data_IF_630704955283
#
_entry.id   IF_630704955283
#
_cell.length_a   1.000
_cell.length_b   1.000
_cell.length_c   1.000
_cell.angle_alpha   90.00
_cell.angle_beta   90.00
_cell.angle_gamma   90.00
#
_symmetry.space_group_name_H-M   'P 1'
#
loop_
_entity.id
_entity.type
_entity.pdbx_description
1 polymer ?
#
# COMPACT_ATOMS: atom_id res chain seq x y z
N UNK A 1 -10.38 -3.63 -40.57
CA UNK A 1 -9.51 -4.05 -41.04
C UNK A 1 -8.06 -4.43 -39.81
N UNK A 2 -7.70 -4.97 -40.39
CA UNK A 2 -6.25 -5.69 -39.49
C UNK A 2 -5.69 -4.75 -39.91
N UNK A 3 -5.02 -4.05 -38.94
CA UNK A 3 -3.62 -2.74 -39.28
C UNK A 3 -2.68 -4.01 -39.30
N UNK A 4 -1.70 -3.46 -40.42
CA UNK A 4 -0.56 -4.26 -40.46
C UNK A 4 0.60 -3.79 -40.01
N UNK A 5 0.87 -3.93 -38.66
CA UNK A 5 2.04 -3.92 -38.11
C UNK A 5 3.10 -3.60 -38.74
N UNK A 6 4.29 -2.61 -38.61
CA UNK A 6 5.62 -2.94 -38.89
C UNK A 6 6.42 -3.96 -38.21
N UNK A 7 7.40 -5.02 -38.92
CA UNK A 7 8.46 -5.96 -37.87
C UNK A 7 9.05 -4.73 -36.61
N UNK A 8 9.33 -3.91 -37.01
CA UNK A 8 9.38 -2.97 -36.03
C UNK A 8 9.02 -2.66 -34.73
N UNK A 9 8.38 -2.49 -35.13
CA UNK A 9 6.78 -2.75 -33.90
C UNK A 9 6.76 -3.17 -33.28
N UNK A 10 6.70 -4.55 -33.95
CA UNK A 10 6.31 -6.20 -33.26
C UNK A 10 7.46 -6.54 -32.32
N UNK A 11 8.83 -6.41 -32.96
CA UNK A 11 9.92 -6.41 -32.12
C UNK A 11 9.88 -5.01 -30.65
N UNK A 12 9.47 -3.84 -31.22
CA UNK A 12 9.49 -3.24 -29.81
C UNK A 12 8.41 -3.67 -29.21
N UNK A 13 7.27 -4.13 -29.47
CA UNK A 13 6.36 -4.38 -28.53
C UNK A 13 6.72 -5.62 -27.41
N UNK A 14 7.38 -6.60 -28.76
CA UNK A 14 7.75 -8.16 -27.54
C UNK A 14 8.83 -7.35 -26.64
N UNK A 15 9.46 -6.97 -26.86
CA UNK A 15 11.07 -5.81 -26.17
C UNK A 15 10.19 -5.39 -24.35
N UNK A 16 9.52 -4.30 -24.79
CA UNK A 16 8.51 -3.78 -24.15
C UNK A 16 7.61 -4.46 -22.63
N UNK A 17 7.00 -5.63 -23.65
CA UNK A 17 6.91 -6.57 -22.39
C UNK A 17 7.45 -8.03 -21.91
N UNK A 18 8.88 -8.05 -22.52
CA UNK A 18 9.76 -8.56 -21.71
C UNK A 18 10.71 -7.53 -20.74
N UNK A 19 10.26 -6.69 -20.72
CA UNK A 19 11.34 -5.88 -19.56
C UNK A 19 9.79 -5.34 -18.60
N UNK A 20 8.39 -5.72 -18.58
CA UNK A 20 7.40 -5.42 -18.33
C UNK A 20 7.46 -6.87 -17.12
N UNK A 21 7.57 -8.43 -17.78
CA UNK A 21 7.50 -9.40 -17.38
C UNK A 21 8.79 -9.18 -15.89
N UNK A 22 9.89 -8.64 -16.77
CA UNK A 22 11.34 -8.78 -15.71
C UNK A 22 11.30 -7.82 -14.52
N UNK A 23 10.39 -7.00 -14.92
CA UNK A 23 10.11 -5.83 -13.66
C UNK A 23 9.27 -6.54 -12.80
N UNK A 24 8.42 -7.30 -12.98
CA UNK A 24 7.67 -8.38 -11.85
C UNK A 24 7.96 -9.49 -10.99
N UNK A 25 9.04 -9.94 -11.77
CA UNK A 25 10.16 -10.89 -11.40
C UNK A 25 11.20 -10.70 -10.48
N UNK A 26 11.70 -9.29 -10.67
CA UNK A 26 13.13 -8.59 -9.94
C UNK A 26 12.05 -8.11 -8.89
N UNK A 27 11.08 -7.49 -9.01
CA UNK A 27 9.88 -6.99 -7.92
C UNK A 27 9.85 -8.18 -6.72
N UNK A 28 9.45 -9.22 -7.30
CA UNK A 28 8.74 -9.95 -6.63
C UNK A 28 10.17 -10.90 -5.78
N UNK A 29 11.49 -10.79 -6.13
CA UNK A 29 12.77 -11.18 -5.87
C UNK A 29 12.61 -10.25 -4.16
N UNK A 30 12.93 -8.96 -4.73
CA UNK A 30 12.85 -7.67 -4.04
C UNK A 30 11.86 -7.65 -3.04
N UNK A 31 10.41 -8.05 -3.19
CA UNK A 31 9.70 -8.58 -1.93
C UNK A 31 9.75 -9.99 -0.96
N UNK A 32 11.03 -10.90 -1.65
CA UNK A 32 10.71 -11.96 -0.38
C UNK A 32 11.24 -11.72 0.72
N UNK A 33 10.51 -12.18 1.93
CA UNK A 33 11.18 -11.94 3.20
C UNK A 33 10.92 -10.35 4.00
N UNK A 34 11.05 -10.29 4.85
CA UNK A 34 10.84 -8.84 5.63
C UNK A 34 11.99 -7.94 5.30
N UNK A 35 11.69 -6.56 5.27
CA UNK A 35 12.89 -5.40 5.21
C UNK A 35 13.42 -4.64 6.77
N UNK A 36 14.16 -3.95 6.80
CA UNK A 36 14.30 -3.58 7.56
C UNK A 36 14.72 -2.16 7.30
N UNK A 37 14.96 -1.09 8.13
CA UNK A 37 15.13 0.43 7.55
C UNK A 37 16.43 0.53 6.64
N UNK A 38 17.55 -0.45 7.65
CA UNK A 38 18.82 -0.35 6.60
C UNK A 38 18.16 -1.17 5.36
N UNK A 39 17.87 -2.27 4.88
CA UNK A 39 17.37 -2.74 3.35
C UNK A 39 16.89 -1.93 2.77
N UNK A 40 15.58 -0.71 3.06
CA UNK A 40 15.03 -0.45 2.25
C UNK A 40 15.99 0.77 2.07
N UNK A 41 17.10 1.13 2.72
CA UNK A 41 17.71 2.37 2.27
C UNK A 41 18.45 1.89 1.24
N UNK A 42 19.32 0.46 1.18
CA UNK A 42 20.45 0.13 0.51
C UNK A 42 19.82 0.01 -1.06
N UNK A 43 18.65 -1.07 -1.07
CA UNK A 43 17.58 -0.72 -1.90
C UNK A 43 17.17 0.34 -2.86
N UNK A 44 17.28 1.69 -2.09
CA UNK A 44 16.64 3.01 -2.70
C UNK A 44 15.37 2.52 -2.63
N UNK A 45 14.56 2.76 -1.75
CA UNK A 45 13.39 2.37 -2.00
C UNK A 45 13.08 3.50 -0.88
N UNK A 46 11.57 4.37 -0.89
CA UNK A 46 11.25 5.12 0.27
C UNK A 46 10.09 4.87 1.15
N UNK A 47 9.92 5.01 1.79
CA UNK A 47 9.94 4.55 3.29
C UNK A 47 8.15 5.01 2.95
N UNK A 48 7.35 3.74 2.36
CA UNK A 48 6.46 3.19 2.16
C UNK A 48 6.03 2.13 2.70
N UNK A 49 4.13 2.23 2.43
CA UNK A 49 3.52 0.78 2.65
C UNK A 49 2.75 0.73 1.29
N UNK A 50 2.57 -0.14 1.21
CA UNK A 50 1.92 -0.77 -0.07
C UNK A 50 1.10 -1.65 0.16
N UNK A 51 -0.39 -1.30 -0.28
CA UNK A 51 -1.34 -1.89 0.07
C UNK A 51 -2.36 -2.31 -1.20
N UNK A 52 -2.58 -3.80 -1.45
CA UNK A 52 -2.86 -4.61 -2.53
C UNK A 52 -4.38 -5.42 -2.74
N UNK A 53 -5.03 -4.93 -2.49
CA UNK A 53 -6.64 -5.48 -3.25
C UNK A 53 -6.80 -6.53 -3.89
N UNK A 54 -7.00 -7.81 -3.58
CA UNK A 54 -7.61 -8.69 -4.62
C UNK A 54 -8.90 -8.65 -4.87
N UNK A 55 -8.63 -8.72 -6.11
CA UNK A 55 -10.29 -8.76 -7.17
C UNK A 55 -11.38 -9.50 -6.87
N UNK A 56 -10.76 -10.53 -6.10
CA UNK A 56 -11.13 -11.99 -6.27
C UNK A 56 -12.19 -12.62 -5.26
N UNK A 57 -11.69 -12.34 -3.92
CA UNK A 57 -12.00 -12.47 -2.28
C UNK A 57 -12.04 -11.20 -2.13
N UNK A 58 -11.73 -10.12 -2.33
CA UNK A 58 -11.80 -8.54 -1.39
C UNK A 58 -10.83 -8.71 -0.30
N UNK A 59 -9.75 -9.46 -0.08
CA UNK A 59 -8.85 -9.35 0.30
C UNK A 59 -7.92 -8.58 0.24
N UNK A 60 -7.06 -7.63 1.26
CA UNK A 60 -5.99 -6.84 1.35
C UNK A 60 -4.39 -7.42 2.16
N UNK A 61 -3.79 -7.18 1.22
CA UNK A 61 -2.08 -7.53 1.39
C UNK A 61 -1.29 -6.59 1.71
N UNK A 62 -0.48 -6.56 2.51
CA UNK A 62 0.42 -5.29 2.72
C UNK A 62 1.59 -5.68 2.14
N UNK A 63 2.66 -4.40 1.45
CA UNK A 63 3.81 -4.41 1.83
C UNK A 63 5.21 -3.35 2.01
N UNK A 64 5.98 -3.93 2.24
CA UNK A 64 7.36 -2.71 2.53
C UNK A 64 7.80 -2.04 0.91
N UNK A 65 7.78 -2.62 -0.10
CA UNK A 65 8.42 -2.59 -1.17
C UNK A 65 7.41 -2.59 -2.69
N UNK A 66 7.84 -1.78 -3.12
CA UNK A 66 6.61 -1.89 -5.14
C UNK A 66 6.59 -2.68 -5.57
N UNK A 67 6.47 -4.06 -4.65
CA UNK A 67 5.74 -5.31 -5.52
C UNK A 67 5.46 -6.20 -4.37
N UNK A 68 5.10 -7.89 -4.61
CA UNK A 68 4.47 -8.47 -3.59
C UNK A 68 5.63 -10.08 -3.49
N UNK A 69 5.56 -10.72 -3.03
CA UNK A 69 5.76 -12.07 -2.68
C UNK A 69 5.22 -13.39 -1.93
N UNK A 70 5.09 -14.58 -2.10
CA UNK A 70 4.43 -15.76 -1.85
C UNK A 70 4.53 -15.73 -0.02
N UNK A 71 6.28 -15.07 0.03
CA UNK A 71 5.85 -14.96 1.64
C UNK A 71 5.37 -13.99 2.67
N UNK A 72 4.65 -12.99 2.44
CA UNK A 72 4.12 -12.09 2.84
C UNK A 72 2.30 -12.78 2.98
N UNK A 73 1.92 -13.16 1.69
CA UNK A 73 0.55 -13.57 1.77
C UNK A 73 0.70 -15.16 3.11
N UNK A 74 1.89 -15.43 2.90
CA UNK A 74 1.67 -16.57 4.19
C UNK A 74 1.85 -15.93 5.70
N UNK A 75 2.34 -14.77 5.73
CA UNK A 75 2.58 -14.38 7.11
C UNK A 75 1.30 -13.50 7.55
N UNK A 76 0.68 -12.84 6.40
CA UNK A 76 -0.77 -12.34 6.73
C UNK A 76 -1.55 -13.49 6.83
N UNK A 77 -1.69 -14.59 6.23
CA UNK A 77 -2.89 -15.19 5.99
C UNK A 77 -2.73 -16.62 6.85
N UNK A 78 -2.38 -16.75 8.07
CA UNK A 78 -1.95 -17.95 9.12
C UNK A 78 -3.48 -18.65 9.26
N UNK A 79 -4.32 -18.27 9.21
CA UNK A 79 -5.35 -19.32 9.88
C UNK A 79 -6.29 -19.16 9.06
N UNK A 80 -5.88 -19.73 7.47
CA UNK A 80 -7.70 -19.18 6.59
C UNK A 80 -8.32 -20.05 6.75
N UNK A 81 -10.10 -19.59 6.75
CA UNK A 81 -11.08 -20.34 6.42
C UNK A 81 -11.86 -20.45 5.18
N UNK A 82 -13.25 -20.89 5.28
CA UNK A 82 -13.90 -21.01 4.04
C UNK A 82 -14.31 -19.19 3.70
N UNK A 83 -14.73 -18.87 5.18
CA UNK A 83 -14.73 -17.04 4.72
C UNK A 83 -13.56 -16.16 4.62
N UNK A 84 -12.23 -16.42 5.27
CA UNK A 84 -11.13 -15.61 4.61
C UNK A 84 -10.05 -16.93 3.73
N UNK A 85 -10.49 -17.37 2.56
CA UNK A 85 -9.57 -18.42 2.39
C UNK A 85 -7.90 -17.62 1.47
N UNK A 86 -7.25 -18.66 1.64
CA UNK A 86 -5.79 -18.26 1.58
C UNK A 86 -5.72 -17.83 -0.09
N UNK A 87 -5.21 -16.57 -0.30
CA UNK A 87 -5.35 -15.95 -1.55
C UNK A 87 -4.49 -16.59 -2.66
N UNK A 88 -4.10 -16.77 -3.86
CA UNK A 88 -3.26 -17.19 -4.42
C UNK A 88 -2.42 -16.33 -5.10
N UNK A 89 -1.05 -16.33 -5.31
CA UNK A 89 -0.32 -15.47 -5.87
C UNK A 89 -0.17 -15.00 -7.54
N UNK A 90 -1.52 -14.87 -7.79
CA UNK A 90 -1.58 -14.48 -9.21
C UNK A 90 -2.36 -13.17 -9.72
N UNK A 91 -0.84 -12.70 -10.32
CA UNK A 91 -0.60 -11.31 -10.52
C UNK A 91 -1.93 -10.94 -11.15
N UNK A 92 -2.91 -11.06 -11.88
CA UNK A 92 -4.42 -10.68 -12.22
C UNK A 92 -5.25 -10.68 -11.16
N UNK A 93 -4.90 -10.94 -9.72
CA UNK A 93 -6.15 -10.96 -8.87
C UNK A 93 -5.19 -10.21 -8.28
N UNK A 94 -4.37 -9.20 -7.71
CA UNK A 94 -3.51 -8.37 -7.01
C UNK A 94 -3.96 -7.29 -7.58
N UNK A 95 -4.21 -5.85 -7.19
CA UNK A 95 -4.16 -4.57 -7.35
C UNK A 95 -3.47 -3.77 -6.81
N UNK A 96 -2.98 -2.99 -6.86
CA UNK A 96 -2.51 -1.57 -5.92
C UNK A 96 -3.99 -1.05 -5.37
N UNK A 97 -4.49 -0.70 -4.00
CA UNK A 97 -5.32 -0.17 -3.80
C UNK A 97 -4.99 0.87 -3.27
N UNK A 98 -3.89 1.17 -2.55
CA UNK A 98 -3.55 2.57 -1.61
C UNK A 98 -1.21 2.57 -1.73
N UNK A 99 -0.64 3.61 -1.37
CA UNK A 99 0.11 3.51 -1.33
C UNK A 99 0.69 5.24 -0.19
N UNK A 100 0.73 4.36 1.10
CA UNK A 100 1.22 5.30 2.54
C UNK A 100 2.17 5.55 2.94
N UNK A 101 2.92 6.57 2.03
CA UNK A 101 4.01 7.59 2.40
C UNK A 101 4.35 8.24 3.53
N UNK A 102 5.33 7.87 3.94
CA UNK A 102 5.75 8.43 5.35
C UNK A 102 7.09 9.55 5.66
N UNK A 103 6.82 10.22 6.59
CA UNK A 103 8.45 11.13 7.31
C UNK A 103 9.42 10.34 6.85
N UNK A 104 9.35 9.33 7.26
CA UNK A 104 10.46 8.68 7.73
C UNK A 104 10.49 6.83 7.60
N UNK A 105 11.63 6.42 7.58
CA UNK A 105 11.78 4.84 7.50
C UNK A 105 10.89 4.06 8.58
N UNK A 106 11.05 4.82 10.08
CA UNK A 106 11.15 4.26 11.20
C UNK A 106 9.13 3.99 11.05
N UNK A 107 8.86 5.35 10.64
CA UNK A 107 7.24 5.24 10.80
C UNK A 107 6.63 3.87 9.54
N UNK A 108 7.83 4.38 8.51
CA UNK A 108 6.72 2.95 7.33
C UNK A 108 7.03 1.56 7.64
N UNK A 109 8.38 1.20 8.62
CA UNK A 109 8.34 0.00 9.18
C UNK A 109 7.57 -0.13 9.87
N UNK A 110 6.73 0.79 11.32
CA UNK A 110 6.18 0.68 12.57
C UNK A 110 4.47 0.86 12.04
N UNK A 111 4.41 1.20 11.00
CA UNK A 111 3.30 1.20 10.25
C UNK A 111 2.73 0.02 9.63
N UNK A 112 3.75 -0.49 8.91
CA UNK A 112 3.74 -2.12 8.31
C UNK A 112 3.56 -2.95 9.41
N UNK A 113 4.20 -3.06 10.39
CA UNK A 113 3.90 -4.10 11.58
C UNK A 113 3.17 -3.82 12.34
N UNK A 114 2.32 -2.89 12.64
CA UNK A 114 1.25 -2.41 13.11
C UNK A 114 -0.14 -2.90 12.25
N UNK A 115 0.05 -3.30 11.13
CA UNK A 115 -0.79 -3.60 9.84
C UNK A 115 -0.85 -4.83 10.04
N UNK A 116 0.23 -5.61 9.96
CA UNK A 116 0.35 -7.10 10.33
C UNK A 116 -0.20 -7.53 11.93
N UNK A 117 -0.17 -6.43 12.61
CA UNK A 117 -0.18 -7.65 13.54
C UNK A 117 -1.70 -7.00 14.15
N UNK A 118 -2.17 -6.02 13.65
CA UNK A 118 -3.93 -6.03 13.56
C UNK A 118 -4.36 -7.24 12.74
N UNK A 119 -4.45 -7.51 11.63
CA UNK A 119 -4.76 -8.23 10.96
C UNK A 119 -4.43 -9.87 11.50
N UNK A 120 -3.20 -9.89 12.24
CA UNK A 120 -3.57 -11.21 12.76
C UNK A 120 -4.07 -11.09 14.32
N UNK A 121 -4.11 -10.28 14.70
CA UNK A 121 -5.44 -9.85 15.44
C UNK A 121 -7.03 -10.16 15.38
N UNK A 122 -7.04 -9.43 14.27
CA UNK A 122 -8.53 -10.09 13.60
C UNK A 122 -8.47 -11.44 12.81
N UNK A 123 -7.64 -12.13 12.54
CA UNK A 123 -7.59 -13.46 12.12
C UNK A 123 -7.83 -14.63 13.34
N UNK A 124 -6.68 -13.78 14.11
CA UNK A 124 -6.47 -15.27 15.26
C UNK A 124 -6.60 -14.90 16.79
N UNK A 125 -6.40 -13.78 17.35
CA UNK A 125 -6.41 -13.53 18.87
C UNK A 125 -8.27 -12.95 19.01
N UNK A 126 -8.90 -12.06 18.00
CA UNK A 126 -10.00 -11.31 18.45
C UNK A 126 -10.93 -11.96 17.00
N UNK A 127 -11.03 -12.92 16.65
CA UNK A 127 -11.65 -13.52 15.64
C UNK A 127 -13.49 -12.92 15.94
N UNK A 128 -13.43 -13.77 17.09
CA UNK A 128 -15.34 -13.39 17.29
C UNK A 128 -16.31 -12.19 17.50
N UNK A 129 -14.86 -10.94 17.82
CA UNK A 129 -15.60 -9.94 17.83
C UNK A 129 -14.99 -9.15 16.91
N UNK A 130 -13.83 -9.33 15.78
CA UNK A 130 -13.93 -8.95 14.54
C UNK A 130 -15.06 -9.36 13.25
N UNK A 131 -15.89 -10.84 13.93
CA UNK A 131 -16.80 -11.43 13.37
C UNK A 131 -17.91 -10.41 13.69
N UNK A 132 -18.25 -10.45 14.67
CA UNK A 132 -19.47 -9.41 15.31
C UNK A 132 -19.68 -8.11 14.38
N UNK A 133 -18.56 -7.22 14.25
CA UNK A 133 -18.66 -5.89 13.77
C UNK A 133 -18.94 -6.09 12.17
N UNK A 134 -18.68 -7.16 11.53
CA UNK A 134 -18.81 -7.29 9.89
C UNK A 134 -20.25 -7.22 9.73
N UNK A 135 -20.64 -6.84 8.95
CA UNK A 135 -22.31 -6.66 8.04
C UNK A 135 -22.74 -7.97 7.82
N UNK A 136 -23.53 -8.93 8.53
CA UNK A 136 -23.96 -9.94 7.77
C UNK A 136 -25.18 -9.91 6.68
N UNK A 137 -25.20 -10.99 6.24
CA UNK A 137 -26.16 -11.53 5.62
C UNK A 137 -27.60 -12.43 5.72
N UNK A 138 -28.30 -12.76 5.65
CA UNK A 138 -29.70 -13.58 6.30
C UNK A 138 -29.25 -14.90 7.01
N UNK A 139 -28.23 -15.16 6.69
CA UNK A 139 -27.78 -17.05 7.09
C UNK A 139 -26.74 -16.58 8.07
N UNK A 140 -26.67 -14.57 8.70
CA UNK A 140 -25.35 -14.82 9.55
C UNK A 140 -24.19 -14.85 9.29
N UNK A 141 -23.66 -15.14 8.12
CA UNK A 141 -23.05 -15.38 7.54
C UNK A 141 -21.78 -13.44 7.41
N UNK A 142 -20.63 -13.30 7.54
CA UNK A 142 -20.17 -12.02 6.70
C UNK A 142 -20.90 -11.91 5.34
N UNK A 143 -21.73 -10.83 5.28
CA UNK A 143 -21.65 -10.73 3.44
C UNK A 143 -20.80 -10.57 2.80
N UNK A 144 -21.27 -11.01 1.51
CA UNK A 144 -20.62 -12.07 0.78
C UNK A 144 -21.46 -11.45 -1.42
N UNK A 145 -20.10 -11.35 -2.17
CA UNK A 145 -20.98 -11.62 -3.42
C UNK A 145 -20.27 -12.84 -4.18
N UNK A 146 -20.39 -13.75 -4.45
CA UNK A 146 -20.00 -14.83 -5.37
C UNK A 146 -18.43 -15.15 -3.70
N UNK A 147 -17.82 -15.25 -4.16
CA UNK A 147 -16.39 -15.21 -2.68
C UNK A 147 -15.81 -13.77 -2.17
N UNK A 148 -16.29 -12.87 -3.50
CA UNK A 148 -15.92 -11.26 -2.79
C UNK A 148 -16.51 -11.26 -1.70
N UNK A 149 -15.59 -10.84 -0.59
CA UNK A 149 -15.97 -10.22 0.31
C UNK A 149 -15.98 -8.56 0.72
N UNK A 150 -16.76 -7.69 0.51
CA UNK A 150 -15.96 -6.37 0.92
C UNK A 150 -15.27 -5.34 2.02
N UNK A 151 -16.12 -6.44 3.51
CA UNK A 151 -15.63 -6.06 4.40
C UNK A 151 -13.94 -6.13 4.75
N UNK A 152 -13.24 -6.76 3.83
CA UNK A 152 -11.23 -7.01 4.04
C UNK A 152 -10.97 -5.75 3.77
N UNK A 153 -11.51 -4.98 2.67
CA UNK A 153 -10.96 -3.99 2.52
C UNK A 153 -11.42 -2.67 3.26
N UNK A 154 -12.56 -2.73 3.72
CA UNK A 154 -13.24 -1.53 4.26
C UNK A 154 -12.21 -1.49 6.40
N UNK A 155 -12.07 -3.12 6.25
CA UNK A 155 -11.38 -3.36 7.91
C UNK A 155 -9.84 -2.90 7.35
N UNK A 156 -9.37 -2.99 6.39
CA UNK A 156 -7.61 -2.75 6.07
C UNK A 156 -7.57 -0.92 5.69
N UNK A 157 -8.75 -0.27 5.18
CA UNK A 157 -8.83 1.21 5.55
C UNK A 157 -8.62 1.51 7.03
N UNK A 158 -9.41 1.09 7.69
CA UNK A 158 -9.61 1.59 9.47
C UNK A 158 -8.61 0.72 10.14
N UNK A 159 -7.91 -0.40 9.67
CA UNK A 159 -6.77 -0.43 10.29
C UNK A 159 -5.51 0.75 9.60
N UNK A 160 -5.38 1.19 8.70
CA UNK A 160 -4.30 1.80 8.21
C UNK A 160 -4.72 3.40 9.06
N UNK A 161 -6.06 3.52 9.11
CA UNK A 161 -6.41 4.73 10.26
C UNK A 161 -6.05 4.35 11.13
N UNK A 162 -6.59 3.57 12.12
CA UNK A 162 -5.95 3.39 13.69
C UNK A 162 -4.49 3.35 13.40
N UNK A 163 -3.65 2.57 12.78
CA UNK A 163 -2.18 2.55 12.91
C UNK A 163 -1.53 4.11 12.60
N UNK A 164 -1.78 4.80 11.96
CA UNK A 164 -1.36 6.12 11.81
C UNK A 164 -1.80 7.34 13.01
N UNK A 165 -2.94 7.10 13.51
CA UNK A 165 -3.24 7.64 14.61
C UNK A 165 -2.84 7.19 15.78
N UNK A 166 -2.80 5.92 16.75
CA UNK A 166 -2.30 5.27 17.11
C UNK A 166 -0.56 5.71 17.52
N UNK A 167 0.13 5.59 16.56
CA UNK A 167 1.77 5.97 16.08
C UNK A 167 2.13 7.26 16.05
N UNK A 168 0.89 8.61 15.82
CA UNK A 168 1.08 9.65 15.87
C UNK A 168 1.62 9.79 14.57
N UNK A 169 1.48 9.37 12.97
CA UNK A 169 2.63 9.46 12.05
C UNK A 169 2.20 10.73 11.23
N UNK A 170 3.06 12.01 11.78
CA UNK A 170 2.94 13.11 11.30
C UNK A 170 3.66 12.56 10.08
N UNK A 171 3.24 14.10 8.81
CA UNK A 171 3.57 13.95 7.83
C UNK A 171 2.76 13.10 6.44
N UNK A 172 2.44 12.23 7.03
CA UNK A 172 1.97 11.06 5.81
C UNK A 172 1.17 11.61 4.79
N UNK A 173 1.31 10.98 3.81
CA UNK A 173 0.35 10.95 2.42
C UNK A 173 -0.05 9.79 2.19
N UNK A 174 -1.46 9.39 1.85
CA UNK A 174 -2.10 8.43 1.24
C UNK A 174 -2.20 8.50 -0.29
N UNK A 175 -1.65 8.32 -1.11
CA UNK A 175 -2.43 7.91 -2.95
C UNK A 175 -2.88 6.84 -2.85
N UNK A 176 -4.36 6.68 -2.90
CA UNK A 176 -5.63 5.81 -3.04
C UNK A 176 -5.62 5.68 -4.81
N UNK A 177 -5.76 4.35 -5.18
CA UNK A 177 -6.55 4.15 -6.11
C UNK A 177 -7.80 4.88 -6.58
N UNK A 178 -8.65 5.13 -5.93
CA UNK A 178 -9.68 5.76 -5.76
C UNK A 178 -10.31 6.08 -4.63
N UNK A 179 -10.21 7.88 -4.36
CA UNK A 179 -10.44 8.28 -3.12
C UNK A 179 -11.35 7.59 -2.64
N UNK A 180 -12.94 7.19 -2.87
CA UNK A 180 -13.85 6.79 -1.85
C UNK A 180 -13.96 5.61 -1.57
N UNK A 181 -12.61 4.74 -1.70
CA UNK A 181 -11.81 3.83 -0.33
C UNK A 181 -11.77 4.61 0.67
N UNK A 182 -11.39 5.57 1.33
CA UNK A 182 -11.19 6.29 2.09
C UNK A 182 -12.46 6.28 2.64
N UNK A 183 -13.63 5.66 2.74
CA UNK A 183 -14.59 6.50 3.37
C UNK A 183 -14.82 8.30 3.66
N UNK A 184 -15.52 8.47 5.24
CA UNK A 184 -16.12 9.62 4.98
C UNK A 184 -14.78 9.90 5.77
N UNK A 185 -14.25 11.57 5.71
CA UNK A 185 -13.24 12.07 6.09
C UNK A 185 -13.14 12.55 7.78
N UNK A 186 -14.27 12.17 8.09
CA UNK A 186 -14.55 12.56 10.03
C UNK A 186 -14.08 11.06 10.88
N UNK A 187 -12.97 9.67 9.77
CA UNK A 187 -12.80 9.09 10.40
C UNK A 187 -11.08 9.18 10.38
N UNK A 188 -10.55 10.12 10.02
CA UNK A 188 -9.33 10.23 9.50
C UNK A 188 -8.70 11.81 10.28
N UNK A 189 -7.35 11.56 10.86
CA UNK A 189 -7.07 13.11 11.02
C UNK A 189 -6.18 13.61 10.04
N UNK A 190 -6.75 14.59 9.78
CA UNK A 190 -6.33 15.36 8.98
C UNK A 190 -5.19 16.15 9.05
N UNK A 191 -4.76 16.76 10.59
CA UNK A 191 -3.75 17.06 11.13
C UNK A 191 -2.31 16.11 10.53
N UNK A 192 -2.24 14.95 10.84
CA UNK A 192 -1.30 14.21 10.25
C UNK A 192 -1.39 13.84 9.14
N UNK A 193 -2.59 13.63 8.45
CA UNK A 193 -2.31 13.07 6.94
C UNK A 193 -3.21 13.73 5.63
N UNK A 194 -2.73 13.56 4.48
CA UNK A 194 -2.84 14.35 3.29
C UNK A 194 -3.13 13.06 2.81
N UNK A 195 -3.91 12.90 1.97
CA UNK A 195 -5.07 12.18 0.78
C UNK A 195 -4.54 12.17 -0.20
N UNK A 196 -4.43 11.81 -1.57
CA UNK A 196 -3.97 11.80 -2.86
C UNK A 196 -4.51 10.71 -3.19
N UNK A 197 -4.43 10.89 -4.83
CA UNK A 197 -5.04 9.98 -5.91
C UNK A 197 -3.60 9.27 -6.76
N UNK A 198 -4.21 8.33 -6.97
CA UNK A 198 -2.75 7.49 -7.94
C UNK A 198 -3.43 7.88 -9.30
N UNK A 199 -2.34 8.02 -10.10
CA UNK A 199 -1.95 8.40 -11.37
C UNK A 199 -2.58 7.61 -12.02
N UNK A 200 -3.74 7.36 -13.08
CA UNK A 200 -4.68 6.75 -13.88
C UNK A 200 -3.25 5.78 -14.60
N UNK A 201 -4.22 4.79 -14.23
CA UNK A 201 -3.50 3.51 -14.90
C UNK A 201 -3.98 2.42 -15.46
N UNK A 202 -3.57 1.76 -16.42
CA UNK A 202 -3.90 0.45 -17.10
C UNK A 202 -3.36 -0.58 -16.26
N UNK A 203 -4.20 -1.19 -15.58
CA UNK A 203 -3.71 -2.94 -14.16
C UNK A 203 -2.31 -3.31 -15.20
N UNK A 204 -2.53 -3.31 -16.44
CA UNK A 204 -1.19 -4.19 -17.36
C UNK A 204 0.26 -3.60 -17.04
N UNK A 205 -0.16 -2.37 -16.23
CA UNK A 205 1.13 -1.57 -16.49
C UNK A 205 1.52 -1.13 -15.05
N UNK A 206 0.88 -1.82 -13.83
CA UNK A 206 0.86 -1.86 -12.85
C UNK A 206 2.45 -1.55 -12.27
N UNK A 207 3.33 -1.99 -12.44
CA UNK A 207 4.85 -2.35 -12.40
C UNK A 207 5.39 -0.88 -12.74
N UNK A 208 5.24 0.17 -13.71
CA UNK A 208 5.37 1.27 -13.66
C UNK A 208 4.78 2.20 -12.46
N UNK A 209 3.75 2.21 -12.16
CA UNK A 209 3.15 2.97 -11.10
C UNK A 209 3.73 2.38 -9.90
N UNK A 210 3.74 1.53 -9.81
CA UNK A 210 4.24 1.13 -8.37
C UNK A 210 6.15 1.53 -8.41
N UNK A 211 6.24 1.74 -9.50
CA UNK A 211 8.21 2.61 -9.63
C UNK A 211 7.75 4.07 -9.85
N UNK A 212 6.79 4.62 -10.25
CA UNK A 212 6.47 6.34 -10.12
C UNK A 212 6.08 6.05 -8.71
N UNK A 213 5.44 5.79 -8.11
CA UNK A 213 5.21 5.84 -6.34
C UNK A 213 6.15 5.58 -5.56
N UNK A 214 7.41 4.97 -6.01
CA UNK A 214 8.83 4.87 -5.34
C UNK A 214 9.41 6.00 -5.56
N UNK A 215 9.92 6.78 -6.63
CA UNK A 215 10.09 8.07 -6.97
C UNK A 215 9.68 9.06 -6.43
N UNK A 216 8.09 9.26 -6.51
CA UNK A 216 7.57 10.33 -5.90
C UNK A 216 7.44 9.87 -3.97
N UNK A 217 7.67 9.03 -3.64
CA UNK A 217 7.96 8.80 -2.05
C UNK A 217 9.44 9.59 -1.71
N UNK A 218 10.11 9.54 -2.36
CA UNK A 218 11.91 9.47 -2.51
C UNK A 218 11.96 10.66 -2.11
N UNK A 219 11.36 11.64 -3.38
CA UNK A 219 10.68 13.04 -3.44
C UNK A 219 10.07 14.00 -2.36
N UNK A 220 9.08 13.13 -1.81
CA UNK A 220 8.96 13.62 -0.88
C UNK A 220 9.32 13.52 0.22
N UNK A 221 10.54 12.76 0.56
CA UNK A 221 11.35 12.56 1.84
C UNK A 221 11.91 14.00 1.87
N UNK A 222 12.96 14.09 0.41
CA UNK A 222 13.67 15.23 -0.04
C UNK A 222 13.08 16.40 0.33
N UNK A 223 11.80 16.73 -0.20
CA UNK A 223 11.06 18.27 0.60
C UNK A 223 10.82 18.16 1.74
N UNK A 224 10.34 17.09 2.61
CA UNK A 224 10.61 17.22 3.78
C UNK A 224 11.69 17.78 4.37
N UNK A 225 12.74 16.83 4.19
CA UNK A 225 14.21 17.30 4.36
C UNK A 225 14.52 18.42 4.12
N UNK A 226 14.34 18.59 3.36
CA UNK A 226 14.83 20.43 2.89
C UNK A 226 14.02 21.69 3.28
N UNK A 227 12.47 21.32 3.63
CA UNK A 227 11.76 22.23 4.72
C UNK A 227 12.28 22.32 5.92
N UNK A 228 12.40 21.19 6.19
CA UNK A 228 12.97 21.38 7.77
C UNK A 228 14.37 21.84 8.20
N UNK A 229 15.25 21.56 7.29
CA UNK A 229 16.20 22.49 6.98
C UNK A 229 16.34 23.85 6.58
N UNK A 230 16.04 24.44 5.99
CA UNK A 230 15.08 26.01 5.98
C UNK A 230 14.42 26.85 7.37
N UNK A 231 14.02 25.82 7.90
CA UNK A 231 13.07 26.21 9.37
C UNK A 231 14.06 26.39 10.21
N UNK A 232 15.32 26.40 10.69
CA UNK A 232 16.13 26.90 11.56
C UNK A 232 16.46 28.68 11.38
N UNK A 233 16.82 28.61 9.97
CA UNK A 233 17.12 29.73 9.67
C UNK A 233 16.54 30.77 9.30
N UNK A 234 15.14 30.71 9.38
CA UNK A 234 14.24 31.62 9.65
C UNK A 234 14.00 32.36 11.00
N UNK A 235 13.70 31.73 12.30
CA UNK A 235 13.92 31.75 13.52
C UNK A 235 14.74 32.71 13.98
N UNK A 236 16.28 32.50 13.44
CA UNK A 236 17.19 33.08 14.13
C UNK A 236 17.76 34.81 12.93
N UNK A 237 16.66 34.47 11.73
CA UNK A 237 16.84 36.27 11.00
C UNK A 237 15.91 36.81 11.46
N UNK A 238 14.86 36.34 12.38
CA UNK A 238 13.83 36.98 13.06
C UNK A 238 13.88 37.95 14.36
N UNK A 239 14.70 36.71 14.44
CA UNK A 239 15.85 37.59 16.12
C UNK A 239 16.68 38.33 16.15
N UNK A 240 17.83 38.65 15.40
CA UNK A 240 18.04 39.48 14.81
C UNK A 240 17.52 41.01 14.28
N UNK A 241 16.60 40.83 13.78
CA UNK A 241 15.72 42.04 13.48
C UNK A 241 14.90 42.80 14.54
N UNK A 242 14.74 41.96 15.81
CA UNK A 242 14.02 42.69 17.00
C UNK A 242 14.77 42.68 18.24
N UNK A 243 16.49 42.99 17.85
CA UNK A 243 17.19 42.88 18.38
C UNK A 243 17.88 44.81 18.38
#
# INVERSE_FOLDING_TARGET
>A
MPQMRLSAEKRMRKHLLEQLKARKVLGARIAQGYKTKKDLQELNLAPQVFMFKNLFLGQVMYSQVPAYHQDQINALFTRPNWENRKPARRNDHWRLMAVASFANYEYAVAAYNGLLKLRQVRDVHKASEAKQMRRKNEDGNTWYSGQYRPTHQQEAAADLAHVIDEFELENTKISWENIWRKGDDSHWRMDLIEHDTLPAFTPKFQSVVLDEMRRKGLDFVKELRSTAAEAPQATEAQAEATA
#
